data_IF_377737986290
#
_entry.id   IF_377737986290
#
_cell.length_a   1.000
_cell.length_b   1.000
_cell.length_c   1.000
_cell.angle_alpha   90.00
_cell.angle_beta   90.00
_cell.angle_gamma   90.00
#
_symmetry.space_group_name_H-M   'P 1'
#
loop_
_entity.id
_entity.type
_entity.pdbx_description
1 polymer ?
#
# COMPACT_ATOMS: atom_id res chain seq x y z
N UNK A 1 15.23 -0.71 -5.22
CA UNK A 1 14.13 -0.96 -6.19
C UNK A 1 13.15 0.31 -5.91
N UNK A 2 12.31 1.14 -6.84
CA UNK A 2 11.94 2.15 -6.14
C UNK A 2 10.26 2.04 -5.53
N UNK A 3 9.79 1.02 -5.04
CA UNK A 3 9.00 0.60 -4.54
C UNK A 3 9.88 0.01 -2.76
N UNK A 4 10.82 -0.17 -2.30
CA UNK A 4 11.31 -0.51 -1.42
C UNK A 4 11.74 0.78 -0.45
N UNK A 5 12.22 1.74 -1.80
CA UNK A 5 12.32 3.64 -1.19
C UNK A 5 11.11 3.78 -0.89
N UNK A 6 10.04 4.16 -1.58
CA UNK A 6 8.91 4.64 -1.46
C UNK A 6 8.39 4.02 -0.06
N UNK A 7 8.24 5.15 0.98
CA UNK A 7 7.53 4.81 2.51
C UNK A 7 6.07 5.70 2.41
N UNK A 8 5.33 5.42 3.29
CA UNK A 8 3.80 5.65 3.38
C UNK A 8 3.77 5.66 4.87
N UNK A 9 3.19 6.97 5.30
CA UNK A 9 3.11 6.95 6.91
C UNK A 9 1.58 6.89 6.95
N UNK A 10 1.03 5.47 7.47
CA UNK A 10 -0.10 5.05 8.15
C UNK A 10 -0.59 5.82 9.37
N UNK A 11 -1.68 6.41 9.16
CA UNK A 11 -2.12 6.32 10.27
C UNK A 11 -3.54 5.99 11.17
N UNK A 12 -3.41 5.16 10.21
CA UNK A 12 -4.23 3.84 10.98
C UNK A 12 -4.40 2.49 11.27
N UNK A 13 -4.86 1.55 11.90
CA UNK A 13 -4.41 0.17 12.14
C UNK A 13 -3.15 -0.34 12.44
N UNK A 14 -2.62 -1.65 12.92
CA UNK A 14 -1.78 -2.01 13.16
C UNK A 14 -0.20 -1.36 12.78
N UNK A 15 -0.37 -0.80 11.91
CA UNK A 15 0.90 0.38 11.47
C UNK A 15 0.78 1.88 11.58
N UNK A 16 -0.30 1.70 12.36
CA UNK A 16 -0.69 2.86 13.01
C UNK A 16 0.69 4.08 13.83
N UNK A 17 0.77 5.20 13.16
CA UNK A 17 2.27 5.84 13.53
C UNK A 17 3.29 4.99 13.32
N UNK A 18 3.25 4.58 12.27
CA UNK A 18 4.67 4.27 11.37
C UNK A 18 5.42 4.03 9.85
N UNK A 19 6.15 4.68 9.42
CA UNK A 19 6.35 5.00 8.30
C UNK A 19 6.54 3.17 7.59
N UNK A 20 6.26 2.73 6.64
CA UNK A 20 6.16 1.51 6.25
C UNK A 20 6.54 1.75 4.88
N UNK A 21 7.31 0.55 4.37
CA UNK A 21 7.14 0.80 2.69
C UNK A 21 6.70 0.40 1.78
N UNK A 22 6.25 0.64 1.00
CA UNK A 22 5.09 0.53 -0.01
C UNK A 22 4.74 -0.89 -0.41
N UNK A 23 6.78 -1.37 -0.26
CA UNK A 23 6.30 -3.22 -0.56
C UNK A 23 6.30 -3.84 0.55
N UNK A 24 6.46 -3.72 1.75
CA UNK A 24 6.09 -3.64 2.99
C UNK A 24 4.51 -3.92 2.93
N UNK A 25 4.05 -2.71 2.71
CA UNK A 25 2.59 -2.86 2.98
C UNK A 25 1.99 -3.61 1.59
N UNK A 26 2.49 -3.54 0.40
CA UNK A 26 1.74 -4.74 -0.70
C UNK A 26 2.00 -5.98 0.01
N UNK A 27 3.10 -6.28 0.74
CA UNK A 27 3.19 -7.77 1.27
C UNK A 27 2.40 -8.26 2.83
N UNK A 28 1.95 -6.61 3.33
CA UNK A 28 1.17 -7.23 4.37
C UNK A 28 -0.14 -7.86 4.05
N UNK A 29 -0.67 -8.24 5.49
CA UNK A 29 -2.72 -8.13 5.29
C UNK A 29 -3.32 -7.64 4.87
N UNK A 30 -2.88 -6.18 4.90
CA UNK A 30 -3.53 -4.75 4.39
C UNK A 30 -3.83 -5.31 2.96
N UNK A 31 -3.11 -5.45 2.03
CA UNK A 31 -3.26 -5.30 0.71
C UNK A 31 -3.81 -7.01 0.09
N UNK A 32 -4.87 -7.27 -0.21
CA UNK A 32 -5.11 -8.76 -0.25
C UNK A 32 -4.12 -8.81 -2.24
N UNK A 33 -3.64 -9.83 -2.31
CA UNK A 33 -2.73 -10.35 -3.36
C UNK A 33 -3.57 -9.92 -4.69
N UNK A 34 -4.98 -10.10 -4.89
CA UNK A 34 -4.83 -9.18 -5.90
C UNK A 34 -4.87 -7.71 -6.44
N UNK A 35 -5.24 -7.08 -5.43
CA UNK A 35 -5.19 -5.55 -6.01
C UNK A 35 -3.47 -5.41 -5.52
N UNK A 36 -2.52 -6.42 -5.09
CA UNK A 36 -1.20 -6.28 -5.54
C UNK A 36 -0.50 -6.57 -6.41
N UNK A 37 -0.94 -7.96 -7.37
CA UNK A 37 -0.71 -7.60 -8.68
C UNK A 37 -1.26 -7.17 -9.59
N UNK A 38 -2.39 -6.57 -9.38
CA UNK A 38 -2.94 -5.72 -10.39
C UNK A 38 -2.00 -4.02 -10.06
N UNK A 39 -1.85 -3.55 -9.20
CA UNK A 39 -1.00 -2.31 -8.31
C UNK A 39 0.77 -2.86 -8.95
N UNK A 40 1.28 -3.98 -9.11
CA UNK A 40 2.23 -4.43 -9.44
C UNK A 40 2.73 -4.12 -11.37
N UNK A 41 1.45 -4.74 -11.98
CA UNK A 41 1.40 -5.03 -13.43
C UNK A 41 1.23 -3.63 -13.84
N UNK A 42 0.39 -2.44 -13.41
CA UNK A 42 -0.06 -1.54 -13.82
C UNK A 42 1.83 -0.33 -13.26
N UNK A 43 1.93 -0.74 -12.31
CA UNK A 43 3.22 0.02 -12.35
C UNK A 43 4.07 -0.79 -13.22
N UNK A 44 4.88 -1.84 -13.35
CA UNK A 44 5.46 -2.45 -14.77
C UNK A 44 5.39 -2.04 -16.05
N UNK A 45 3.84 -1.93 -16.12
CA UNK A 45 3.06 -1.07 -17.56
C UNK A 45 3.50 0.20 -17.68
N UNK A 46 3.44 0.93 -16.55
CA UNK A 46 4.22 2.56 -16.65
C UNK A 46 2.81 3.38 -16.39
N UNK A 47 1.62 2.55 -16.54
CA UNK A 47 0.61 3.14 -15.98
C UNK A 47 0.51 3.82 -14.72
N UNK A 48 0.90 3.14 -13.79
CA UNK A 48 0.81 4.14 -12.21
C UNK A 48 2.54 4.56 -12.26
N UNK A 49 2.82 5.55 -11.66
CA UNK A 49 3.43 6.23 -10.93
C UNK A 49 3.74 5.77 -9.63
N UNK A 50 5.30 5.99 -8.93
CA UNK A 50 5.70 5.78 -7.63
C UNK A 50 4.16 6.45 -6.66
N UNK A 51 4.13 7.89 -7.02
CA UNK A 51 3.16 8.48 -6.21
C UNK A 51 1.59 8.11 -5.51
N UNK A 52 1.18 7.56 -7.17
CA UNK A 52 0.09 6.79 -7.75
C UNK A 52 -0.46 5.74 -6.65
N UNK A 53 0.75 4.78 -6.75
CA UNK A 53 1.01 3.46 -5.63
C UNK A 53 0.81 3.58 -4.31
N UNK A 54 1.32 4.82 -3.91
CA UNK A 54 1.62 4.97 -2.29
C UNK A 54 0.10 5.50 -1.98
N UNK A 55 -0.43 6.15 -2.92
CA UNK A 55 -2.38 6.56 -2.95
C UNK A 55 -2.91 5.95 -2.81
N UNK A 56 -2.90 4.71 -4.00
CA UNK A 56 -3.58 3.25 -3.51
C UNK A 56 -3.81 2.51 -2.73
N UNK A 57 -2.28 2.25 -1.78
CA UNK A 57 -2.23 1.32 -0.87
C UNK A 57 -2.35 2.27 0.41
N UNK A 58 -2.28 3.41 0.52
CA UNK A 58 -2.47 3.94 1.59
C UNK A 58 -4.31 4.18 1.85
N UNK A 59 -4.74 4.17 0.61
CA UNK A 59 -6.03 4.32 0.49
C UNK A 59 -6.83 2.86 0.75
N UNK A 60 -5.98 1.71 0.36
CA UNK A 60 -6.31 0.32 1.05
C UNK A 60 -5.96 -0.17 2.40
N UNK A 61 -5.43 0.46 2.49
CA UNK A 61 -4.91 0.22 4.54
C UNK A 61 -5.74 1.20 5.42
N UNK A 62 -5.87 2.13 4.92
CA UNK A 62 -7.24 2.98 5.50
C UNK A 62 -8.02 2.23 5.21
N UNK A 63 -8.88 1.76 4.70
CA UNK A 63 -9.57 1.09 4.43
C UNK A 63 -10.32 -0.21 5.33
N UNK A 64 -8.76 -1.14 5.02
CA UNK A 64 -8.32 -2.46 5.59
C UNK A 64 -8.83 -2.17 7.22
N UNK A 65 -8.23 -0.91 7.22
CA UNK A 65 -7.76 -0.95 8.67
C UNK A 65 -9.34 -0.28 9.44
N UNK A 66 -10.00 0.71 9.10
CA UNK A 66 -11.60 0.82 9.26
C UNK A 66 -12.79 -0.33 9.55
N UNK A 67 -12.55 -1.11 8.18
CA UNK A 67 -12.88 -2.38 7.89
C UNK A 67 -12.78 -3.78 9.58
N UNK A 68 -11.96 -3.51 10.26
CA UNK A 68 -11.66 -4.27 11.54
C UNK A 68 -11.34 -3.23 12.65
N UNK A 69 -11.93 -2.22 12.70
CA UNK A 69 -12.14 -1.44 13.97
C UNK A 69 -13.69 -1.88 13.91
N UNK A 70 -14.69 -2.33 13.20
CA UNK A 70 -15.97 -2.61 13.83
C UNK A 70 -16.50 -4.28 14.46
#
# INVERSE_FOLDING_TARGET
>A
TALKTAVVHVEVGEFGGHEVSVWDLLHSQYIPEENRKELLELYEAGELTLEQVKTVVSTIVSRAAAERAE
#
